data_IF_135718079749
#
_entry.id   IF_135718079749
#
_cell.length_a   1.000
_cell.length_b   1.000
_cell.length_c   1.000
_cell.angle_alpha   90.00
_cell.angle_beta   90.00
_cell.angle_gamma   90.00
#
_symmetry.space_group_name_H-M   'P 1'
#
loop_
_entity.id
_entity.type
_entity.pdbx_description
1 polymer ?
#
# COMPACT_ATOMS: atom_id res chain seq x y z
N UNK A 1 12.89 1.52 -1.72
CA UNK A 1 12.11 0.40 -1.94
C UNK A 1 10.76 0.76 -3.00
N UNK A 2 10.96 -0.27 -4.09
CA UNK A 2 10.40 0.49 -5.18
C UNK A 2 8.50 0.21 -4.67
N UNK A 3 7.63 1.00 -5.49
CA UNK A 3 6.55 0.90 -5.93
C UNK A 3 6.38 -0.95 -6.20
N UNK A 4 5.29 -1.83 -5.39
CA UNK A 4 5.31 -3.18 -6.16
C UNK A 4 3.76 -3.35 -5.10
N UNK A 5 3.47 -4.54 -5.39
CA UNK A 5 1.80 -5.52 -5.14
C UNK A 5 2.02 -6.38 -4.04
N UNK A 6 1.36 -6.30 -3.36
CA UNK A 6 1.60 -7.82 -2.12
C UNK A 6 0.33 -8.40 -1.93
N UNK A 7 0.10 -9.68 -1.87
CA UNK A 7 -0.72 -10.74 -2.18
C UNK A 7 -1.57 -10.65 -3.44
N UNK A 8 -0.78 -10.13 -4.67
CA UNK A 8 -1.85 -10.71 -5.73
C UNK A 8 -2.01 -11.69 -6.35
N UNK A 9 -3.47 -11.05 -6.41
CA UNK A 9 -4.14 -11.95 -6.96
C UNK A 9 -5.01 -13.41 -5.74
N UNK A 10 -5.32 -12.37 -4.71
CA UNK A 10 -4.94 -12.67 -3.09
C UNK A 10 -6.01 -11.76 -2.52
N UNK A 11 -7.09 -12.48 -1.33
CA UNK A 11 -7.91 -11.65 -0.44
C UNK A 11 -6.58 -10.58 0.29
N UNK A 12 -6.77 -9.03 -0.02
CA UNK A 12 -5.96 -8.13 1.02
C UNK A 12 -5.21 -7.96 -0.27
N UNK A 13 -4.99 -7.80 -1.43
CA UNK A 13 -4.26 -7.36 -2.57
C UNK A 13 -4.32 -6.05 -2.02
N UNK A 14 -2.64 -5.45 -2.28
CA UNK A 14 -2.46 -4.40 -2.11
C UNK A 14 -1.35 -3.71 -2.92
N UNK A 15 -0.87 -2.68 -3.85
CA UNK A 15 -0.29 -1.75 -4.07
C UNK A 15 0.66 -0.95 -3.08
N UNK A 16 1.91 -1.45 -3.07
CA UNK A 16 2.30 -0.39 -1.71
C UNK A 16 3.51 0.83 -2.55
N UNK A 17 3.36 1.48 -1.92
CA UNK A 17 4.98 2.55 -2.38
C UNK A 17 5.40 3.48 -0.92
N UNK A 18 6.03 3.90 -0.94
CA UNK A 18 7.37 5.03 -0.51
C UNK A 18 7.58 6.09 -0.45
N UNK A 19 7.62 7.20 -0.04
CA UNK A 19 8.26 8.74 -0.24
C UNK A 19 9.22 8.83 0.81
N UNK A 20 10.10 9.54 0.85
CA UNK A 20 10.78 10.59 2.12
C UNK A 20 10.20 11.69 1.53
N UNK A 21 9.55 12.07 2.62
CA UNK A 21 9.20 13.50 2.87
C UNK A 21 10.74 14.29 3.41
N UNK A 22 11.02 15.94 3.19
CA UNK A 22 11.39 16.63 3.75
C UNK A 22 12.46 16.48 5.12
N UNK A 23 11.17 15.70 5.94
CA UNK A 23 12.12 15.46 7.24
C UNK A 23 12.32 14.27 7.42
N UNK A 24 12.38 13.69 6.57
CA UNK A 24 13.12 12.30 6.42
C UNK A 24 12.34 11.13 6.82
N UNK A 25 11.42 11.88 7.13
CA UNK A 25 10.17 10.59 7.14
C UNK A 25 9.89 9.85 6.32
N UNK A 26 9.32 7.96 6.34
CA UNK A 26 9.11 7.28 5.27
C UNK A 26 7.65 7.19 5.36
N UNK A 27 7.25 7.70 4.30
CA UNK A 27 5.69 7.99 3.69
C UNK A 27 5.17 6.50 3.17
N UNK A 28 4.16 5.75 3.53
CA UNK A 28 3.88 4.90 3.06
C UNK A 28 2.54 5.01 2.11
N UNK A 29 2.46 4.58 1.31
CA UNK A 29 1.18 4.72 0.50
C UNK A 29 0.54 3.56 0.08
N UNK A 30 -0.86 2.97 0.59
CA UNK A 30 -1.26 1.67 -0.04
C UNK A 30 -2.74 2.18 -0.82
N UNK A 31 -2.64 1.45 -2.37
CA UNK A 31 -4.05 1.35 -2.69
C UNK A 31 -4.23 -0.19 -2.76
N UNK A 32 -6.11 -0.35 -2.55
CA UNK A 32 -7.01 -1.47 -2.58
C UNK A 32 -7.64 -1.09 -3.81
N UNK A 33 -7.75 -2.18 -4.40
CA UNK A 33 -9.02 -2.53 -5.57
C UNK A 33 -9.97 -2.72 -5.34
N UNK A 34 -10.52 -2.58 -3.88
CA UNK A 34 -11.56 -2.27 -2.96
C UNK A 34 -11.75 -1.30 -1.92
N UNK A 35 -12.63 -0.36 -1.78
CA UNK A 35 -13.44 0.43 -0.81
C UNK A 35 -13.21 -0.53 0.81
N UNK A 36 -13.80 -1.78 0.47
CA UNK A 36 -14.24 -2.59 1.49
C UNK A 36 -13.34 -3.36 2.17
N UNK A 37 -11.54 -3.07 1.30
CA UNK A 37 -10.90 -3.84 1.92
C UNK A 37 -9.61 -2.52 2.41
N UNK A 38 -10.36 -1.37 2.69
CA UNK A 38 -9.25 -0.72 3.57
C UNK A 38 -9.30 -0.97 5.06
N UNK A 39 -10.59 -1.51 5.53
CA UNK A 39 -10.90 -1.43 7.28
C UNK A 39 -11.30 -3.47 7.36
N UNK A 40 -10.92 -3.99 6.52
CA UNK A 40 -11.38 -5.73 6.62
C UNK A 40 -10.62 -5.84 7.99
N UNK A 41 -11.77 -6.54 8.31
CA UNK A 41 -10.78 -7.26 9.51
C UNK A 41 -10.17 -9.18 9.18
#
# INVERSE_FOLDING_TARGET
IEPYVRFKDQPGEQATMFFRDPSGNALEFKAFADDADIFRA
#
